data_IF_872456574368
#
_entry.id   IF_872456574368
#
_cell.length_a   1.000
_cell.length_b   1.000
_cell.length_c   1.000
_cell.angle_alpha   90.00
_cell.angle_beta   90.00
_cell.angle_gamma   90.00
#
_symmetry.space_group_name_H-M   'P 1'
#
loop_
_entity.id
_entity.type
_entity.pdbx_description
1 polymer ?
#
# COMPACT_ATOMS: atom_id res chain seq x y z
N UNK A 1 28.99 -1.86 16.89
CA UNK A 1 28.08 -2.72 15.50
C UNK A 1 29.14 -4.25 15.50
N UNK A 2 29.09 -5.12 16.43
CA UNK A 2 29.93 -6.32 16.02
C UNK A 2 28.83 -7.83 14.43
N UNK A 3 29.60 -7.39 13.63
CA UNK A 3 29.53 -8.49 12.46
C UNK A 3 30.43 -9.90 12.79
N UNK A 4 28.95 -10.78 12.54
CA UNK A 4 29.98 -12.25 12.82
C UNK A 4 30.74 -12.45 11.79
N UNK A 5 31.33 -11.98 10.88
CA UNK A 5 31.67 -12.43 9.41
C UNK A 5 32.33 -11.66 8.57
N UNK A 6 32.74 -10.16 9.23
CA UNK A 6 32.49 -9.44 8.54
C UNK A 6 33.80 -8.23 9.18
N UNK A 7 34.46 -7.40 9.10
CA UNK A 7 35.14 -6.33 9.36
C UNK A 7 34.71 -5.03 9.44
N UNK A 8 33.96 -4.06 10.05
CA UNK A 8 33.67 -2.90 9.82
C UNK A 8 35.10 -1.73 8.75
N UNK A 9 34.75 -1.52 8.01
CA UNK A 9 36.23 -0.50 7.77
C UNK A 9 35.35 0.85 7.20
N UNK A 10 35.86 1.84 8.14
CA UNK A 10 35.06 3.27 7.63
C UNK A 10 36.10 3.74 6.44
N UNK A 11 35.80 4.27 5.91
CA UNK A 11 36.74 4.96 4.23
C UNK A 11 37.00 6.53 4.58
N UNK A 12 37.77 6.82 4.38
CA UNK A 12 38.26 8.07 4.00
C UNK A 12 38.41 8.79 2.75
N UNK A 13 38.37 9.70 2.59
CA UNK A 13 38.70 10.17 1.13
C UNK A 13 39.70 10.23 0.39
N UNK A 14 40.92 10.50 1.17
CA UNK A 14 42.30 10.71 0.98
C UNK A 14 43.21 9.26 0.93
N UNK A 15 42.33 7.95 1.61
CA UNK A 15 43.01 6.88 1.86
C UNK A 15 42.29 5.88 0.87
N UNK A 16 41.67 5.88 -0.33
CA UNK A 16 41.17 4.84 -1.17
C UNK A 16 42.28 4.39 -1.76
N UNK A 17 43.26 4.46 -2.12
CA UNK A 17 44.41 3.81 -2.99
C UNK A 17 45.28 2.72 -1.44
N UNK A 18 45.37 3.57 -0.81
CA UNK A 18 45.40 2.50 0.56
C UNK A 18 44.61 1.44 1.32
N UNK A 19 43.57 1.71 1.19
CA UNK A 19 41.80 0.40 0.95
C UNK A 19 42.25 -0.19 -0.09
N UNK A 20 42.29 0.41 -1.36
CA UNK A 20 42.57 -0.84 -2.24
C UNK A 20 43.85 -1.50 -1.91
N UNK A 21 45.00 -1.26 -1.59
CA UNK A 21 46.14 -2.22 -1.49
C UNK A 21 45.60 -3.05 0.17
N UNK A 22 44.74 -2.66 0.82
CA UNK A 22 44.94 -3.82 1.78
C UNK A 22 43.76 -4.13 1.09
N UNK A 23 42.75 -4.13 0.56
CA UNK A 23 41.73 -5.54 0.02
C UNK A 23 41.97 -6.14 -0.77
N UNK A 24 43.29 -5.64 -1.82
CA UNK A 24 43.75 -6.69 -2.93
C UNK A 24 44.71 -7.51 -2.28
N UNK A 25 45.80 -6.88 -1.66
CA UNK A 25 47.45 -7.54 -1.74
C UNK A 25 47.60 -8.15 -0.15
N UNK A 26 46.26 -7.05 1.04
CA UNK A 26 46.72 -7.52 1.69
C UNK A 26 46.20 -8.74 2.95
N UNK A 27 44.86 -8.30 2.31
CA UNK A 27 43.59 -9.03 3.15
C UNK A 27 42.70 -9.72 2.74
N UNK A 28 43.01 -10.74 1.35
CA UNK A 28 42.35 -11.29 0.66
C UNK A 28 41.48 -11.87 0.93
N UNK A 29 41.35 -12.69 2.37
CA UNK A 29 40.23 -13.98 2.70
C UNK A 29 39.42 -12.78 3.65
N UNK A 30 39.76 -11.71 4.11
CA UNK A 30 38.97 -11.33 4.79
C UNK A 30 37.57 -10.61 4.17
N UNK A 31 36.78 -10.96 4.61
CA UNK A 31 34.76 -9.99 4.48
C UNK A 31 35.07 -8.48 5.54
N UNK A 32 34.74 -7.58 4.07
CA UNK A 32 34.76 -5.95 4.88
C UNK A 32 33.45 -5.72 4.57
N UNK A 33 33.10 -5.07 5.65
CA UNK A 33 31.56 -4.55 5.03
C UNK A 33 32.18 -3.02 5.23
N UNK A 34 32.44 -1.97 3.99
CA UNK A 34 32.81 -0.96 3.75
C UNK A 34 31.87 0.36 4.05
N UNK A 35 31.98 1.33 4.89
CA UNK A 35 31.20 2.25 4.78
C UNK A 35 31.83 3.65 4.29
N UNK A 36 31.34 4.54 3.67
CA UNK A 36 31.86 5.46 3.13
C UNK A 36 30.94 6.79 3.47
N UNK A 37 31.14 7.98 4.54
CA UNK A 37 30.34 8.72 5.03
C UNK A 37 30.52 9.83 4.06
N UNK A 38 31.01 9.66 2.94
CA UNK A 38 30.94 11.13 2.43
C UNK A 38 30.68 10.97 0.65
N UNK A 39 30.30 11.98 -0.54
CA UNK A 39 30.24 11.50 -2.04
C UNK A 39 30.88 10.92 -2.12
N UNK A 40 30.11 9.57 -3.52
CA UNK A 40 31.12 8.73 -3.97
C UNK A 40 31.72 9.75 -5.44
N UNK A 41 32.83 9.60 -5.35
CA UNK A 41 34.02 10.23 -6.48
C UNK A 41 33.21 9.35 -8.10
N UNK A 42 34.11 9.77 -9.05
CA UNK A 42 33.80 9.82 -10.10
C UNK A 42 34.47 8.54 -10.61
N UNK A 43 34.24 7.96 -11.38
CA UNK A 43 34.64 6.47 -11.26
C UNK A 43 36.40 7.02 -11.78
N UNK A 44 36.70 7.71 -12.48
CA UNK A 44 37.95 8.17 -13.35
C UNK A 44 38.89 8.31 -11.89
N UNK A 45 38.63 9.12 -10.78
CA UNK A 45 39.19 9.56 -9.42
C UNK A 45 39.18 8.73 -8.45
N UNK A 46 37.78 7.67 -8.20
CA UNK A 46 37.95 6.49 -7.60
C UNK A 46 38.92 5.39 -7.74
N UNK A 47 40.09 5.43 -6.88
CA UNK A 47 40.76 4.29 -6.99
C UNK A 47 39.87 2.77 -6.63
N UNK A 48 38.88 2.52 -5.64
CA UNK A 48 37.80 1.55 -5.51
C UNK A 48 37.04 1.37 -6.52
N UNK A 49 36.89 1.97 -7.49
CA UNK A 49 35.77 1.70 -8.70
C UNK A 49 35.53 0.11 -9.22
N UNK A 50 36.02 0.09 -9.49
CA UNK A 50 36.54 -1.33 -10.06
C UNK A 50 36.41 -2.87 -8.24
N UNK A 51 36.69 -2.43 -7.56
CA UNK A 51 35.98 -3.05 -6.23
C UNK A 51 35.06 -2.79 -6.28
N UNK A 52 34.36 -1.61 -6.33
CA UNK A 52 33.05 -1.85 -6.32
C UNK A 52 31.89 -2.27 -7.29
N UNK A 53 32.85 -2.59 -8.56
CA UNK A 53 32.19 -3.24 -9.63
C UNK A 53 31.62 -5.09 -9.43
N UNK A 54 33.00 -5.78 -8.67
CA UNK A 54 32.80 -6.85 -8.21
C UNK A 54 32.27 -7.22 -6.96
N UNK A 55 32.14 -6.42 -6.10
CA UNK A 55 31.74 -6.15 -4.97
C UNK A 55 30.22 -6.37 -4.64
N UNK A 56 29.69 -6.67 -3.55
CA UNK A 56 28.04 -6.42 -3.22
C UNK A 56 27.98 -4.79 -2.57
N UNK A 57 27.67 -3.91 -3.64
CA UNK A 57 26.98 -2.63 -3.02
C UNK A 57 25.61 -2.81 -2.12
N UNK A 58 26.29 -2.40 -0.73
CA UNK A 58 25.15 -2.16 0.12
C UNK A 58 24.85 -0.18 -0.06
N UNK A 59 23.28 -0.48 -0.53
CA UNK A 59 23.30 1.09 -1.05
C UNK A 59 22.10 1.49 0.22
N UNK A 60 22.60 2.59 1.03
CA UNK A 60 21.82 3.39 1.54
C UNK A 60 20.80 4.01 0.87
N UNK A 61 20.59 4.22 -0.29
CA UNK A 61 19.50 5.05 -0.75
C UNK A 61 19.45 4.33 -1.77
N UNK A 62 18.81 2.76 -2.08
CA UNK A 62 18.35 2.31 -3.44
C UNK A 62 17.07 2.79 -3.72
N UNK A 63 16.09 3.77 -3.07
CA UNK A 63 14.82 4.58 -3.18
C UNK A 63 15.08 5.17 -3.75
N UNK A 64 16.39 6.57 -3.54
CA UNK A 64 16.45 7.30 -4.91
C UNK A 64 16.71 6.68 -6.23
N UNK A 65 17.78 5.22 -5.66
CA UNK A 65 17.82 5.06 -7.67
C UNK A 65 16.72 4.60 -7.93
N UNK A 66 16.10 4.07 -7.89
CA UNK A 66 14.23 3.74 -8.35
C UNK A 66 13.39 4.94 -8.72
N UNK A 67 13.26 5.60 -7.73
CA UNK A 67 12.93 6.93 -7.61
C UNK A 67 13.09 7.85 -8.84
N UNK A 68 14.71 8.05 -9.25
CA UNK A 68 15.17 8.08 -10.60
C UNK A 68 15.12 7.44 -11.84
N UNK A 69 14.95 6.18 -11.87
CA UNK A 69 14.90 5.55 -13.01
C UNK A 69 13.47 5.45 -13.33
N UNK A 70 12.52 5.76 -12.58
CA UNK A 70 11.31 5.87 -12.68
C UNK A 70 10.68 7.23 -13.25
N UNK A 71 11.74 7.62 -12.60
CA UNK A 71 11.19 9.57 -13.25
C UNK A 71 10.24 9.97 -11.83
N UNK A 72 10.28 9.57 -10.83
CA UNK A 72 9.31 9.40 -10.06
C UNK A 72 10.01 11.61 -9.58
N UNK A 73 9.04 12.25 -9.27
CA UNK A 73 9.27 13.41 -8.38
C UNK A 73 10.02 13.34 -7.38
N UNK A 74 10.94 14.31 -6.79
CA UNK A 74 11.74 14.11 -5.84
C UNK A 74 10.53 14.15 -4.24
N UNK A 75 9.53 15.45 -4.61
CA UNK A 75 8.41 15.62 -3.70
C UNK A 75 7.62 13.98 -3.41
N UNK A 76 7.43 12.72 -4.24
CA UNK A 76 6.78 11.66 -3.80
C UNK A 76 8.28 10.39 -3.27
N UNK A 77 9.45 11.23 -3.50
CA UNK A 77 10.15 9.92 -2.80
C UNK A 77 10.07 9.97 -1.48
N UNK A 78 9.70 11.15 -0.67
CA UNK A 78 9.27 11.03 0.77
C UNK A 78 8.25 10.06 1.01
N UNK A 79 7.40 9.58 0.21
CA UNK A 79 6.65 8.78 0.18
C UNK A 79 6.79 7.00 0.59
N UNK A 80 7.85 7.15 -0.66
CA UNK A 80 8.22 6.21 -0.66
C UNK A 80 9.38 5.77 0.33
N UNK A 81 10.32 6.41 1.04
CA UNK A 81 11.06 6.37 2.66
C UNK A 81 9.95 5.59 3.26
N UNK A 82 8.92 6.33 4.06
CA UNK A 82 8.29 6.31 4.93
C UNK A 82 7.81 4.67 4.76
N UNK A 83 7.89 4.14 3.18
CA UNK A 83 7.12 2.70 3.16
C UNK A 83 8.51 1.70 2.74
N UNK A 84 9.75 2.27 2.95
CA UNK A 84 10.45 1.70 2.70
C UNK A 84 10.59 0.16 3.07
N UNK A 85 10.14 -0.65 3.97
CA UNK A 85 9.72 -1.92 4.05
C UNK A 85 9.18 -2.91 3.09
N UNK A 86 8.22 -1.68 2.40
CA UNK A 86 7.80 -2.48 0.99
C UNK A 86 8.53 -2.87 0.63
N UNK A 87 9.39 -2.05 -0.16
CA UNK A 87 9.95 -2.35 -1.41
C UNK A 87 11.57 -3.14 -1.28
N UNK A 88 11.45 -3.73 0.31
CA UNK A 88 12.36 -4.81 0.39
C UNK A 88 12.23 -6.23 -0.26
N UNK A 89 10.88 -6.37 -0.88
CA UNK A 89 10.80 -7.76 -1.53
C UNK A 89 10.43 -6.88 -3.09
N UNK A 90 11.72 -8.16 -3.61
CA UNK A 90 11.73 -8.30 -5.22
C UNK A 90 10.11 -7.93 -6.10
N UNK A 91 9.65 -9.27 -6.02
CA UNK A 91 8.77 -9.44 -6.48
C UNK A 91 7.35 -8.18 -5.82
N UNK A 92 7.44 -7.16 -4.64
CA UNK A 92 6.67 -6.12 -4.88
C UNK A 92 7.21 -4.79 -5.76
N UNK A 93 8.89 -4.78 -5.32
CA UNK A 93 9.20 -3.55 -6.41
C UNK A 93 8.67 -3.90 -8.10
N UNK A 94 9.11 -4.56 -8.45
CA UNK A 94 8.44 -5.31 -9.70
C UNK A 94 6.92 -4.92 -10.12
N UNK A 95 6.23 -4.89 -9.09
CA UNK A 95 4.73 -4.35 -9.24
C UNK A 95 4.67 -3.21 -9.52
N UNK A 96 5.47 -3.02 -8.30
CA UNK A 96 5.11 -1.14 -8.25
C UNK A 96 5.61 -0.31 -9.42
N UNK A 97 6.57 -0.39 -10.37
CA UNK A 97 7.41 0.08 -10.84
C UNK A 97 6.36 0.03 -12.28
N UNK A 98 5.61 -1.30 -12.37
CA UNK A 98 4.60 -1.42 -13.67
C UNK A 98 3.74 -0.49 -13.57
N UNK A 99 2.82 -0.67 -11.93
CA UNK A 99 1.84 0.58 -11.86
C UNK A 99 2.15 2.00 -11.88
N UNK A 100 3.70 2.17 -11.33
CA UNK A 100 3.89 3.55 -11.46
C UNK A 100 3.89 4.18 -13.04
N UNK A 101 4.96 3.17 -13.89
CA UNK A 101 4.63 3.52 -15.27
C UNK A 101 2.87 3.41 -16.04
N UNK A 102 2.16 2.76 -15.46
CA UNK A 102 1.22 2.55 -16.04
C UNK A 102 0.18 4.14 -15.35
N UNK A 103 0.51 4.07 -14.58
CA UNK A 103 -0.94 5.34 -13.68
C UNK A 103 -0.22 6.72 -13.57
N UNK A 104 1.23 6.77 -13.38
CA UNK A 104 2.45 7.83 -13.05
C UNK A 104 1.73 8.89 -12.03
N UNK A 105 1.76 8.70 -11.18
CA UNK A 105 1.53 8.81 -10.72
C UNK A 105 2.00 11.18 -10.15
N UNK A 106 1.54 11.77 -9.57
CA UNK A 106 1.42 13.06 -9.35
C UNK A 106 1.27 13.68 -8.01
N UNK A 107 0.80 12.83 -7.25
CA UNK A 107 0.20 13.47 -5.57
C UNK A 107 0.75 12.14 -4.63
N UNK A 108 1.56 12.32 -3.50
CA UNK A 108 1.11 11.32 -2.62
C UNK A 108 0.16 10.19 -2.01
N UNK A 109 -1.06 10.79 -2.57
CA UNK A 109 -2.43 9.73 -2.47
C UNK A 109 -2.17 8.80 -3.72
N UNK A 110 -1.69 9.27 -4.41
CA UNK A 110 -1.50 8.22 -5.98
C UNK A 110 -0.43 7.64 -5.57
N UNK A 111 0.25 7.28 -4.96
CA UNK A 111 1.89 6.58 -4.46
C UNK A 111 1.11 6.02 -3.28
N UNK A 112 -0.08 6.05 -2.41
CA UNK A 112 -0.11 5.84 -1.44
C UNK A 112 -1.12 4.20 -2.16
N UNK A 113 -1.98 4.80 -2.91
CA UNK A 113 -3.03 4.08 -3.90
C UNK A 113 -2.14 2.81 -4.40
N UNK A 114 -1.36 3.26 -5.34
CA UNK A 114 -0.45 2.30 -5.78
C UNK A 114 0.27 1.27 -4.93
N UNK A 115 0.72 1.65 -4.04
CA UNK A 115 1.55 0.51 -3.14
C UNK A 115 0.26 0.11 -2.61
N UNK A 116 -0.68 0.10 -2.34
CA UNK A 116 -1.96 -0.34 -1.73
C UNK A 116 -2.29 -1.49 -2.82
N UNK A 117 -2.49 -1.27 -4.18
CA UNK A 117 -2.81 -1.98 -5.56
C UNK A 117 -1.53 -2.89 -5.29
N UNK A 118 -0.46 -2.81 -5.25
CA UNK A 118 0.34 -3.95 -5.56
C UNK A 118 0.46 -5.00 -4.37
N UNK A 119 -0.15 -4.60 -3.46
CA UNK A 119 -0.55 -5.92 -2.56
C UNK A 119 -1.50 -6.59 -2.62
N UNK A 120 -2.77 -6.06 -2.69
CA UNK A 120 -3.72 -6.43 -2.82
C UNK A 120 -4.02 -7.25 -4.50
N UNK A 121 -3.15 -6.62 -4.93
CA UNK A 121 -3.62 -7.49 -6.99
C UNK A 121 -4.17 -6.29 -7.71
N UNK A 122 -4.49 -5.36 -7.18
CA UNK A 122 -5.56 -4.54 -7.93
C UNK A 122 -5.40 -4.40 -9.17
N UNK A 123 -6.35 -4.65 -9.93
CA UNK A 123 -5.62 -4.23 -11.91
C UNK A 123 -6.84 -2.66 -11.79
N UNK A 124 -7.54 -2.14 -11.07
CA UNK A 124 -8.21 -1.21 -11.53
C UNK A 124 -8.80 -0.96 -12.43
N UNK A 125 -8.86 -1.64 -13.32
CA UNK A 125 -9.99 -1.63 -14.81
C UNK A 125 -11.52 -1.17 -14.99
N UNK A 126 -12.15 -1.57 -13.90
CA UNK A 126 -13.38 -1.06 -14.14
C UNK A 126 -13.48 0.01 -12.94
N UNK A 127 -12.96 -0.23 -11.73
CA UNK A 127 -12.92 1.01 -10.80
C UNK A 127 -12.13 1.84 -10.51
N UNK A 128 -12.44 2.83 -10.04
CA UNK A 128 -10.92 3.58 -9.28
C UNK A 128 -9.81 2.62 -8.44
N UNK A 129 -8.66 3.03 -8.37
CA UNK A 129 -7.67 2.28 -7.51
C UNK A 129 -8.18 2.01 -6.54
N UNK A 130 -8.55 2.84 -5.66
CA UNK A 130 -9.30 2.59 -4.43
C UNK A 130 -10.41 2.39 -4.12
N UNK A 131 -11.18 2.53 -5.28
CA UNK A 131 -12.57 1.75 -4.70
C UNK A 131 -12.54 0.37 -5.39
N UNK A 132 -11.26 -0.24 -6.07
CA UNK A 132 -10.89 -1.70 -6.60
C UNK A 132 -10.08 -2.22 -4.85
N UNK A 133 -9.39 -1.73 -4.40
CA UNK A 133 -8.48 -2.42 -3.35
C UNK A 133 -9.87 -2.17 -2.37
N UNK A 134 -10.44 -1.09 -1.71
CA UNK A 134 -11.61 -1.45 -1.15
C UNK A 134 -12.38 -2.86 -1.26
N UNK A 135 -13.02 -3.05 -2.85
CA UNK A 135 -13.87 -4.13 -3.46
C UNK A 135 -13.59 -5.27 -3.32
N UNK A 136 -12.15 -5.40 -3.47
CA UNK A 136 -11.14 -6.64 -2.83
C UNK A 136 -11.03 -7.02 -1.24
N UNK A 137 -11.02 -6.08 -0.46
CA UNK A 137 -10.99 -6.32 0.94
C UNK A 137 -12.12 -6.66 1.45
N UNK A 138 -13.60 -6.01 0.84
CA UNK A 138 -14.89 -6.75 1.39
C UNK A 138 -15.31 -7.73 0.62
N UNK A 139 -14.20 -7.97 -0.27
CA UNK A 139 -15.42 -9.54 -0.48
C UNK A 139 -14.20 -10.64 -0.15
N UNK A 140 -13.32 -10.60 0.29
CA UNK A 140 -12.50 -11.31 0.85
C UNK A 140 -12.88 -12.36 1.91
N UNK A 141 -13.24 -13.64 1.64
CA UNK A 141 -13.64 -14.14 2.73
C UNK A 141 -13.53 -14.62 3.69
N UNK A 142 -12.23 -14.38 4.44
CA UNK A 142 -11.43 -14.11 5.54
C UNK A 142 -11.55 -12.71 6.06
N UNK A 143 -12.12 -11.86 5.56
CA UNK A 143 -12.16 -10.00 6.35
C UNK A 143 -11.87 -10.01 7.98
N UNK A 144 -11.99 -11.26 8.77
CA UNK A 144 -11.76 -10.87 10.39
C UNK A 144 -10.56 -11.21 10.38
N UNK A 145 -10.06 -11.98 9.54
CA UNK A 145 -8.62 -11.76 9.78
C UNK A 145 -7.59 -11.45 8.04
N UNK A 146 -8.10 -10.50 8.41
CA UNK A 146 -7.52 -9.96 6.16
C UNK A 146 -5.99 -10.09 6.45
N UNK A 147 -5.43 -10.46 5.68
CA UNK A 147 -3.90 -10.87 5.02
C UNK A 147 -3.54 -9.48 4.65
N UNK A 148 -4.63 -8.66 3.92
CA UNK A 148 -4.59 -7.65 3.43
C UNK A 148 -4.12 -6.21 4.56
N UNK A 149 -4.94 -6.24 5.61
CA UNK A 149 -4.98 -5.16 6.59
C UNK A 149 -3.93 -5.79 7.46
N UNK A 150 -3.33 -6.91 7.65
CA UNK A 150 -2.17 -7.26 8.32
C UNK A 150 -0.55 -6.89 7.50
N UNK A 151 -0.68 -7.15 6.02
CA UNK A 151 0.38 -6.33 5.39
C UNK A 151 0.57 -4.22 5.05
N UNK A 152 -0.81 -4.07 5.04
CA UNK A 152 -1.29 -2.71 5.10
C UNK A 152 -0.41 -1.71 6.41
N UNK A 153 -0.71 -2.71 7.56
CA UNK A 153 0.01 -2.33 8.91
C UNK A 153 1.58 -2.37 8.82
N UNK A 154 1.70 -3.54 8.15
CA UNK A 154 3.67 -4.18 8.38
C UNK A 154 4.58 -2.55 7.00
N UNK A 155 3.93 -2.33 6.55
CA UNK A 155 4.32 -1.17 5.65
C UNK A 155 3.93 0.36 5.76
N UNK A 156 2.84 0.40 7.26
CA UNK A 156 2.57 1.69 7.16
C UNK A 156 1.48 2.47 6.66
N UNK A 157 0.78 1.44 5.65
CA UNK A 157 -0.49 1.91 5.22
C UNK A 157 -1.68 1.76 5.94
N UNK A 158 -2.21 1.12 6.53
CA UNK A 158 -3.65 1.26 6.83
C UNK A 158 -4.39 2.22 7.86
N UNK A 159 -3.56 3.33 8.40
CA UNK A 159 -4.38 4.75 8.73
C UNK A 159 -4.56 5.07 7.45
N UNK A 160 -3.94 4.99 6.49
CA UNK A 160 -4.03 5.95 5.19
C UNK A 160 -5.03 4.99 4.70
N UNK A 161 -5.33 3.91 4.35
CA UNK A 161 -6.53 3.04 4.06
C UNK A 161 -7.70 3.76 4.88
N UNK A 162 -7.58 3.58 6.15
CA UNK A 162 -9.10 3.78 6.69
C UNK A 162 -9.22 5.58 6.59
N UNK A 163 -8.62 6.81 6.56
CA UNK A 163 -8.34 7.93 6.34
C UNK A 163 -9.24 8.20 4.74
N UNK A 164 -8.97 6.78 4.00
CA UNK A 164 -9.08 7.38 2.38
C UNK A 164 -10.66 6.58 2.67
N UNK A 165 -10.90 5.27 3.27
CA UNK A 165 -12.31 4.99 3.58
C UNK A 165 -13.45 5.73 3.83
N UNK A 166 -12.85 6.68 5.59
CA UNK A 166 -13.57 8.59 5.58
C UNK A 166 -13.56 9.04 4.54
N UNK A 167 -12.90 9.21 4.02
CA UNK A 167 -13.11 10.21 2.92
C UNK A 167 -13.76 9.92 1.69
N UNK A 168 -13.72 8.81 1.13
CA UNK A 168 -14.35 8.56 -0.23
C UNK A 168 -15.87 7.31 -0.13
N UNK A 169 -15.96 7.10 1.31
CA UNK A 169 -16.95 6.57 1.63
C UNK A 169 -18.09 6.75 2.98
N UNK A 170 -17.00 7.70 3.76
CA UNK A 170 -18.01 8.33 5.04
C UNK A 170 -17.85 7.61 6.11
N UNK A 171 -17.18 6.37 5.82
CA UNK A 171 -17.24 5.42 6.82
C UNK A 171 -16.21 5.93 7.91
N UNK A 172 -16.84 6.09 9.20
CA UNK A 172 -15.97 6.97 10.97
C UNK A 172 -16.39 5.73 12.01
N UNK A 173 -14.93 5.29 12.35
CA UNK A 173 -15.60 4.40 13.30
C UNK A 173 -14.34 4.43 14.14
N UNK A 174 -14.33 4.13 15.74
CA UNK A 174 -13.20 4.31 16.61
C UNK A 174 -11.90 2.95 16.48
N UNK A 175 -13.04 1.31 16.38
CA UNK A 175 -12.46 0.39 16.15
C UNK A 175 -12.36 -0.22 14.57
N UNK A 176 -12.03 0.69 13.75
CA UNK A 176 -12.34 0.17 12.07
C UNK A 176 -11.79 -1.70 11.85
N UNK A 177 -13.13 -2.14 11.40
CA UNK A 177 -12.80 -3.57 11.01
C UNK A 177 -13.53 -3.60 9.07
N UNK A 178 -13.10 -4.27 8.13
CA UNK A 178 -13.90 -4.81 6.84
C UNK A 178 -15.48 -5.04 7.01
N UNK A 179 -16.08 -5.79 7.99
CA UNK A 179 -17.82 -6.38 8.19
C UNK A 179 -18.05 -5.13 8.60
N UNK A 180 -17.45 -3.95 9.63
CA UNK A 180 -18.06 -2.99 9.84
C UNK A 180 -18.57 -1.77 8.48
N UNK A 181 -17.13 -1.93 8.16
CA UNK A 181 -17.00 -1.17 6.71
C UNK A 181 -18.21 -1.68 5.92
N UNK A 182 -18.21 -2.76 5.63
CA UNK A 182 -19.53 -3.55 4.49
C UNK A 182 -20.75 -3.34 4.65
N UNK A 183 -20.77 -3.41 6.22
CA UNK A 183 -22.26 -2.95 6.75
C UNK A 183 -22.58 -1.36 6.36
N UNK A 184 -21.28 -0.56 6.78
CA UNK A 184 -22.04 1.57 6.56
C UNK A 184 -21.94 1.75 5.12
N UNK A 185 -21.38 0.78 4.43
CA UNK A 185 -21.57 1.26 2.76
C UNK A 185 -22.87 0.90 2.59
N UNK A 186 -23.40 -0.54 2.81
CA UNK A 186 -24.75 -1.21 2.48
C UNK A 186 -25.95 -0.55 3.53
N UNK A 187 -25.31 -0.11 4.41
CA UNK A 187 -26.82 1.19 5.38
C UNK A 187 -27.01 2.21 4.53
N UNK A 188 -25.43 3.22 4.54
CA UNK A 188 -25.58 3.90 3.59
C UNK A 188 -26.41 4.25 1.73
N UNK A 189 -26.37 3.15 1.50
CA UNK A 189 -27.04 2.58 0.06
C UNK A 189 -27.77 2.74 0.32
N UNK A 190 -28.42 2.11 1.11
CA UNK A 190 -29.50 1.24 1.93
C UNK A 190 -31.00 2.98 1.97
N UNK A 191 -29.88 3.82 2.78
CA UNK A 191 -30.56 4.64 3.32
C UNK A 191 -31.48 5.62 2.77
N UNK A 192 -30.32 5.82 1.48
CA UNK A 192 -30.10 6.64 0.27
C UNK A 192 -31.64 6.07 -0.54
N UNK A 193 -31.60 5.05 -0.26
CA UNK A 193 -32.85 4.10 -1.64
C UNK A 193 -34.45 3.97 -0.89
N UNK A 194 -34.22 4.32 0.83
CA UNK A 194 -35.55 3.79 1.52
C UNK A 194 -35.46 5.81 1.53
N UNK A 195 -36.45 6.83 1.05
CA UNK A 195 -37.14 7.64 1.57
C UNK A 195 -37.51 8.18 3.39
N UNK A 196 -37.18 7.48 4.22
CA UNK A 196 -36.54 7.63 5.58
C UNK A 196 -35.77 8.29 6.18
N UNK A 197 -36.11 8.93 7.12
CA UNK A 197 -35.08 9.80 7.42
C UNK A 197 -34.24 8.61 8.32
N UNK A 198 -32.46 8.73 8.47
CA UNK A 198 -31.20 8.30 9.04
C UNK A 198 -31.46 8.13 10.78
N UNK A 199 -31.40 7.02 11.22
CA UNK A 199 -31.40 7.12 12.16
C UNK A 199 -30.25 8.31 12.65
N UNK A 200 -30.29 8.66 14.49
CA UNK A 200 -29.56 10.22 14.71
C UNK A 200 -27.89 9.36 14.48
N UNK A 201 -27.92 8.18 15.07
CA UNK A 201 -26.88 7.16 15.26
C UNK A 201 -25.63 7.33 14.41
N UNK A 202 -26.76 6.67 12.97
CA UNK A 202 -25.57 7.08 11.71
C UNK A 202 -25.36 8.34 10.85
N UNK A 203 -25.81 9.62 11.54
CA UNK A 203 -26.17 10.60 10.53
C UNK A 203 -25.00 11.41 10.22
N UNK A 204 -23.84 10.76 9.99
CA UNK A 204 -22.34 11.15 9.94
C UNK A 204 -22.00 10.80 8.41
N UNK A 205 -22.32 10.47 7.56
CA UNK A 205 -21.89 9.96 5.68
C UNK A 205 -21.92 11.15 5.16
N UNK A 206 -21.01 12.10 4.83
CA UNK A 206 -21.06 13.38 4.08
C UNK A 206 -20.78 12.93 2.37
N UNK A 207 -20.92 11.78 2.01
CA UNK A 207 -20.53 11.03 0.65
C UNK A 207 -21.34 9.66 0.38
N UNK A 208 -22.71 10.19 0.17
CA UNK A 208 -23.85 9.13 -0.67
C UNK A 208 -23.48 8.63 -1.99
N UNK A 209 -23.10 9.84 -2.84
CA UNK A 209 -23.35 9.66 -4.09
C UNK A 209 -21.89 8.32 -4.48
N UNK A 210 -20.72 8.22 -4.17
CA UNK A 210 -20.06 7.29 -4.35
C UNK A 210 -20.11 6.39 -3.75
N UNK A 211 -20.49 6.12 -2.75
CA UNK A 211 -21.40 4.88 -1.94
C UNK A 211 -22.06 4.14 -3.28
N UNK A 212 -23.16 5.05 -3.96
CA UNK A 212 -24.00 4.61 -4.86
C UNK A 212 -23.22 4.20 -5.92
N UNK A 213 -22.47 5.12 -6.32
CA UNK A 213 -22.06 4.65 -7.75
C UNK A 213 -21.16 3.39 -7.66
N UNK A 214 -20.46 3.12 -6.41
CA UNK A 214 -19.65 1.92 -6.24
C UNK A 214 -20.48 0.56 -6.63
N UNK A 215 -21.41 0.23 -5.44
CA UNK A 215 -22.41 -0.64 -5.88
C UNK A 215 -23.14 -0.72 -6.54
N UNK A 216 -23.55 0.28 -7.12
CA UNK A 216 -24.27 0.53 -8.82
C UNK A 216 -23.35 -0.63 -9.67
N UNK A 217 -21.88 0.24 -9.79
CA UNK A 217 -20.92 -0.72 -10.29
C UNK A 217 -21.08 -2.51 -10.17
N UNK A 218 -20.91 -1.77 -9.02
CA UNK A 218 -20.82 -4.07 -8.39
C UNK A 218 -21.53 -4.15 -8.85
N UNK A 219 -23.37 -3.91 -8.64
CA UNK A 219 -24.03 -4.74 -9.19
C UNK A 219 -24.43 -5.46 -10.38
N UNK A 220 -23.77 -4.33 -11.71
CA UNK A 220 -23.96 -4.29 -12.86
C UNK A 220 -23.22 -5.12 -13.36
N UNK A 221 -21.78 -5.28 -13.17
CA UNK A 221 -20.68 -5.58 -13.42
C UNK A 221 -20.77 -7.39 -13.43
N UNK A 222 -21.09 -7.92 -14.18
CA UNK A 222 -21.06 -9.78 -14.19
C UNK A 222 -20.38 -10.46 -13.59
N UNK A 223 -19.11 -10.20 -13.59
CA UNK A 223 -18.06 -10.34 -12.97
C UNK A 223 -17.70 -10.69 -11.77
N UNK A 224 -18.94 -9.68 -10.96
CA UNK A 224 -18.78 -9.28 -9.86
C UNK A 224 -20.49 -9.62 -9.01
N UNK A 225 -21.16 -10.22 -9.57
CA UNK A 225 -22.77 -10.37 -9.46
C UNK A 225 -23.02 -10.93 -8.63
N UNK A 226 -21.86 -12.56 -8.01
CA UNK A 226 -22.00 -13.62 -7.13
C UNK A 226 -21.44 -13.14 -6.29
N UNK A 227 -20.28 -12.18 -6.04
CA UNK A 227 -20.22 -11.39 -4.69
C UNK A 227 -20.72 -10.87 -4.42
N UNK A 228 -21.52 -10.12 -5.27
CA UNK A 228 -22.72 -8.79 -4.95
C UNK A 228 -23.65 -9.31 -4.05
N UNK A 229 -24.14 -10.44 -4.97
CA UNK A 229 -24.83 -11.53 -3.74
C UNK A 229 -25.02 -12.38 -2.21
N UNK A 230 -23.78 -12.41 -2.55
CA UNK A 230 -22.98 -12.85 -1.31
C UNK A 230 -22.90 -11.84 -0.19
N UNK A 231 -22.61 -10.67 -0.34
CA UNK A 231 -21.83 -9.19 0.10
C UNK A 231 -23.66 -9.12 0.72
N UNK A 232 -25.03 -9.13 -0.45
CA UNK A 232 -26.09 -8.78 0.41
C UNK A 232 -26.39 -9.59 1.19
N UNK A 233 -26.27 -11.24 0.86
CA UNK A 233 -26.67 -11.99 1.89
C UNK A 233 -26.59 -11.79 3.20
N UNK A 234 -24.83 -11.52 3.23
CA UNK A 234 -24.09 -11.53 4.52
C UNK A 234 -25.10 -10.25 5.53
N UNK A 235 -24.66 -9.04 4.63
CA UNK A 235 -25.42 -7.78 5.19
C UNK A 235 -26.66 -8.23 5.56
N UNK A 236 -27.80 -8.98 4.93
CA UNK A 236 -29.19 -8.90 5.22
C UNK A 236 -29.12 -10.08 6.86
N UNK A 237 -28.25 -11.22 6.57
CA UNK A 237 -28.42 -11.53 7.69
C UNK A 237 -27.74 -10.87 9.20
N UNK A 238 -26.94 -10.23 9.32
CA UNK A 238 -26.22 -9.38 10.20
C UNK A 238 -27.32 -8.46 10.49
N UNK A 239 -27.94 -8.30 10.17
CA UNK A 239 -29.12 -6.82 9.93
C UNK A 239 -30.72 -7.46 10.73
N UNK A 240 -30.82 -8.47 10.17
CA UNK A 240 -32.10 -9.16 10.44
C UNK A 240 -31.59 -9.63 12.46
N UNK A 241 -30.26 -9.70 12.54
CA UNK A 241 -29.87 -10.01 13.98
C UNK A 241 -30.23 -8.85 14.44
N UNK A 242 -30.08 -7.88 14.25
CA UNK A 242 -30.05 -6.33 14.62
C UNK A 242 -31.81 -6.04 15.24
N UNK A 243 -32.44 -5.80 16.04
CA UNK A 243 -33.67 -5.25 16.70
C UNK A 243 -34.25 -4.00 15.65
N UNK A 244 -33.47 -3.07 15.40
CA UNK A 244 -33.14 -1.71 14.97
C UNK A 244 -33.72 -1.68 13.67
N UNK A 245 -33.70 -2.60 12.60
CA UNK A 245 -33.45 -3.07 11.05
C UNK A 245 -34.80 -3.87 10.56
N UNK A 246 -35.20 -4.64 11.35
CA UNK A 246 -36.18 -5.59 11.56
C UNK A 246 -37.30 -5.01 10.25
N UNK A 247 -37.35 -3.79 10.55
CA UNK A 247 -38.76 -2.82 9.71
C UNK A 247 -38.07 -2.16 8.64
N UNK A 248 -36.80 -2.06 7.93
CA UNK A 248 -36.21 -1.29 6.96
C UNK A 248 -36.02 -1.83 5.74
N UNK A 249 -35.21 -3.06 6.15
CA UNK A 249 -35.01 -3.65 4.74
C UNK A 249 -35.76 -4.64 3.74
N UNK A 250 -37.01 -4.40 4.18
CA UNK A 250 -37.94 -5.77 3.44
C UNK A 250 -38.77 -5.42 2.53
N UNK A 251 -38.32 -3.97 1.96
CA UNK A 251 -38.20 -3.49 0.65
C UNK A 251 -37.34 -3.33 -0.38
N UNK A 252 -36.18 -3.60 -0.32
CA UNK A 252 -35.12 -3.16 -0.90
C UNK A 252 -34.85 -4.33 -1.61
N UNK A 253 -34.86 -5.59 -0.84
CA UNK A 253 -33.92 -6.79 -1.57
C UNK A 253 -35.02 -8.03 -2.31
N UNK A 254 -36.49 -7.29 -2.38
CA UNK A 254 -37.27 -7.49 -3.75
C UNK A 254 -37.14 -6.44 -4.91
#
# INVERSE_FOLDING_TARGET
>A
MQLENAKLLVLHQDELFKTKILLERQEKETNYLIYAPFKRSENRENHLADTIMYSKVFLTDWISIMAQNLQIDDELKGVMEEHRKFFEAKDRREKFEKLVNDSKPSKREDMEIILMRAITGSKAEIFDGFEDITRILITDANRKESKYLAEFRKYNLEEKFWDMCRLKFGYIDDEPNLTKLLLGIFLTYTFEKITKEMPKKYNKLNVKSTVIIFLNKLRKISEYRNDFENLVSEVYSHIKQDKYFKNIFTSIIC
#
